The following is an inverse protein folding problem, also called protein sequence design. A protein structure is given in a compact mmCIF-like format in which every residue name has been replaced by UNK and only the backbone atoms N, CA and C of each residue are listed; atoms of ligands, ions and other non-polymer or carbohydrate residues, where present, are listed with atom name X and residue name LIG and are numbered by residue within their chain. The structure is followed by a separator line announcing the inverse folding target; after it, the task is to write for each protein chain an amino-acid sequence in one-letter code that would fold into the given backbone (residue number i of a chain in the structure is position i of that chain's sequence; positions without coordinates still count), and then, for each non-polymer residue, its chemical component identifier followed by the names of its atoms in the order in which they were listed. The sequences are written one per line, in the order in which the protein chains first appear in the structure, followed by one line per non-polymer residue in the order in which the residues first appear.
data_IF_832294667836
#
_entry.id   IF_832294667836
#
_cell.length_a   1.000
_cell.length_b   1.000
_cell.length_c   1.000
_cell.angle_alpha   90.00
_cell.angle_beta   90.00
_cell.angle_gamma   90.00
#
_symmetry.space_group_name_H-M   'P 1'
#
loop_
_entity.id
_entity.type
_entity.pdbx_description
1 polymer ?
#
# COMPACT_ATOMS: atom_id res chain seq x y z
N UNK A 1 -0.77 18.33 -8.78
CA UNK A 1 -1.22 17.31 -7.54
C UNK A 1 -2.52 16.70 -8.45
N UNK A 2 -3.43 17.12 -8.53
CA UNK A 2 -4.75 16.41 -9.59
C UNK A 2 -4.40 15.91 -11.05
N UNK A 3 -3.59 16.86 -12.17
CA UNK A 3 -3.32 16.46 -13.01
C UNK A 3 -2.28 15.00 -13.76
N UNK A 4 -1.38 14.79 -12.19
CA UNK A 4 -0.51 13.83 -12.12
C UNK A 4 -1.01 12.67 -11.83
N UNK A 5 -2.37 13.01 -10.82
CA UNK A 5 -3.10 12.02 -10.69
C UNK A 5 -4.14 11.28 -11.72
N UNK A 6 -4.52 12.12 -12.44
CA UNK A 6 -5.36 11.72 -13.86
C UNK A 6 -4.61 10.51 -14.70
N UNK A 7 -3.25 11.49 -15.06
CA UNK A 7 -2.05 10.97 -16.15
C UNK A 7 -2.03 9.41 -15.21
N UNK A 8 -1.45 9.14 -14.22
CA UNK A 8 -1.48 7.86 -13.76
C UNK A 8 -2.18 6.84 -13.58
N UNK A 9 -3.69 7.50 -13.34
CA UNK A 9 -4.75 6.88 -13.25
C UNK A 9 -5.31 5.94 -14.93
N UNK A 10 -5.18 7.16 -16.32
CA UNK A 10 -5.02 6.40 -17.27
C UNK A 10 -4.19 5.39 -17.74
N UNK A 11 -2.80 5.64 -17.17
CA UNK A 11 -1.38 4.71 -17.38
C UNK A 11 -2.23 3.45 -16.79
N UNK A 12 -2.34 3.15 -15.55
CA UNK A 12 -2.94 2.14 -15.02
C UNK A 12 -4.35 1.55 -15.38
N UNK A 13 -4.91 1.99 -16.22
CA UNK A 13 -5.94 1.81 -16.88
C UNK A 13 -5.45 1.23 -18.47
N UNK A 14 -4.43 1.75 -18.92
CA UNK A 14 -4.02 1.32 -19.96
C UNK A 14 -3.01 -0.04 -20.10
N UNK A 15 -2.36 0.23 -19.16
CA UNK A 15 -1.27 -1.51 -18.22
C UNK A 15 -1.93 -2.21 -18.79
N UNK A 16 -1.20 -3.24 -19.65
CA UNK A 16 -1.13 -4.77 -20.09
C UNK A 16 -0.52 -5.26 -19.42
N UNK A 17 -0.07 -6.80 -19.34
CA UNK A 17 0.45 -8.02 -18.41
C UNK A 17 0.13 -7.79 -16.94
N UNK A 18 -0.99 -7.36 -16.53
CA UNK A 18 -0.82 -6.67 -15.25
C UNK A 18 -0.61 -7.55 -14.16
N UNK A 19 -0.74 -9.32 -14.50
CA UNK A 19 -0.45 -10.03 -13.49
C UNK A 19 0.56 -10.64 -13.89
N UNK A 20 1.59 -10.33 -14.33
CA UNK A 20 3.32 -11.07 -14.63
C UNK A 20 3.61 -9.96 -13.97
N UNK A 21 3.09 -8.61 -13.87
CA UNK A 21 3.88 -7.49 -13.47
C UNK A 21 3.48 -7.33 -12.01
N UNK A 22 2.41 -7.84 -11.41
CA UNK A 22 2.09 -8.11 -9.93
C UNK A 22 3.19 -9.13 -9.31
N UNK A 23 2.74 -10.65 -10.06
CA UNK A 23 3.62 -11.71 -9.61
C UNK A 23 5.27 -10.88 -9.41
N UNK A 24 5.94 -10.31 -10.09
CA UNK A 24 6.95 -9.20 -9.79
C UNK A 24 7.14 -8.41 -8.90
N UNK A 25 5.84 -7.67 -8.91
CA UNK A 25 6.34 -6.93 -7.43
C UNK A 25 5.95 -7.88 -6.05
N UNK A 26 5.35 -8.94 -6.15
CA UNK A 26 5.16 -9.68 -5.41
C UNK A 26 6.15 -10.74 -4.71
N UNK A 27 7.64 -11.01 -5.75
CA UNK A 27 8.39 -11.64 -5.85
C UNK A 27 9.54 -10.57 -5.07
N UNK A 28 9.49 -9.21 -5.69
CA UNK A 28 10.79 -8.35 -5.17
C UNK A 28 9.93 -8.14 -3.60
N UNK A 29 8.75 -7.57 -3.17
CA UNK A 29 8.06 -7.46 -1.35
C UNK A 29 9.04 -8.26 -1.03
N UNK A 30 8.88 -10.21 -0.92
CA UNK A 30 9.45 -11.09 -0.50
C UNK A 30 11.01 -11.36 -0.23
N UNK A 31 11.54 -10.16 -1.36
CA UNK A 31 13.52 -10.18 -0.80
C UNK A 31 13.64 -8.96 -0.44
N UNK A 32 12.57 -8.33 0.51
CA UNK A 32 12.73 -6.65 1.05
C UNK A 32 13.12 -7.79 2.69
N UNK A 33 14.20 -6.94 3.56
CA UNK A 33 14.35 -7.23 4.59
C UNK A 33 13.18 -7.63 5.64
N UNK A 34 12.13 -6.27 5.61
CA UNK A 34 10.93 -6.32 5.86
C UNK A 34 10.06 -7.07 5.82
N UNK A 35 10.16 -7.99 4.95
CA UNK A 35 9.30 -8.95 4.70
C UNK A 35 9.08 -10.27 5.77
N UNK A 36 10.54 -10.30 6.55
CA UNK A 36 10.22 -10.90 7.65
C UNK A 36 10.12 -10.39 8.99
N UNK A 37 9.11 -9.50 8.85
CA UNK A 37 8.47 -9.01 10.26
C UNK A 37 7.34 -9.64 10.15
N UNK A 38 7.09 -9.75 11.70
CA UNK A 38 5.44 -10.07 12.18
C UNK A 38 3.83 -9.60 11.87
N UNK A 39 4.02 -8.39 11.62
CA UNK A 39 2.61 -7.88 11.55
C UNK A 39 2.56 -6.42 10.37
N UNK A 40 1.45 -6.54 9.45
CA UNK A 40 1.42 -5.88 8.47
C UNK A 40 0.31 -5.58 7.70
N UNK A 41 0.23 -3.85 7.55
CA UNK A 41 -0.75 -3.41 7.21
C UNK A 41 -0.65 -3.48 6.06
N UNK A 42 -1.85 -4.30 5.31
CA UNK A 42 -1.88 -4.25 3.82
C UNK A 42 -3.35 -3.24 3.24
N UNK A 43 -3.08 -2.54 2.55
CA UNK A 43 -4.99 -2.18 1.48
C UNK A 43 -4.86 -3.22 0.80
N UNK A 44 -6.06 -3.25 1.05
CA UNK A 44 -7.21 -4.21 -0.38
C UNK A 44 -6.99 -3.35 -1.53
N UNK A 45 -6.06 -4.15 -2.92
CA UNK A 45 -5.85 -3.14 -4.03
C UNK A 45 -7.51 -3.04 -4.37
N UNK A 46 -7.62 -1.85 -5.03
CA UNK A 46 -8.87 -1.46 -5.67
C UNK A 46 -8.61 -0.63 -7.03
N UNK A 47 -9.62 -1.59 -7.89
CA UNK A 47 -9.75 -0.99 -9.47
C UNK A 47 -8.39 -1.41 -10.26
N UNK A 48 -7.69 -0.75 -11.01
CA UNK A 48 -6.00 -0.95 -11.37
C UNK A 48 -5.12 -1.13 -10.40
N UNK A 49 -5.34 -1.21 -9.02
CA UNK A 49 -4.01 -0.90 -8.11
C UNK A 49 -3.28 -1.95 -8.33
N UNK A 50 -1.98 -1.79 -7.85
CA UNK A 50 -1.04 -3.31 -8.13
C UNK A 50 -1.36 -4.27 -6.75
N UNK A 51 -1.73 -5.72 -7.05
CA UNK A 51 -2.60 -6.10 -6.65
C UNK A 51 -1.34 -6.76 -5.43
N UNK A 52 -2.40 -6.69 -4.18
CA UNK A 52 -1.77 -7.34 -3.04
C UNK A 52 -2.51 -8.63 -2.07
N UNK A 53 -3.49 -8.76 -2.76
CA UNK A 53 -3.78 -10.64 -2.67
C UNK A 53 -3.01 -11.73 -2.60
N UNK A 54 -1.62 -11.62 -3.52
CA UNK A 54 -0.60 -12.92 -3.26
C UNK A 54 0.19 -12.68 -2.01
N UNK A 55 0.78 -11.25 -1.69
CA UNK A 55 1.36 -10.98 -0.99
C UNK A 55 0.78 -10.96 0.23
N UNK A 56 -0.36 -11.05 0.88
CA UNK A 56 -1.26 -10.78 1.98
C UNK A 56 -1.51 -12.42 1.95
N UNK A 57 -1.84 -13.23 0.94
CA UNK A 57 -2.12 -14.55 1.14
C UNK A 57 -0.29 -15.34 1.18
N UNK A 58 0.03 -15.07 0.90
CA UNK A 58 1.93 -15.47 1.52
C UNK A 58 2.05 -15.27 2.92
N UNK A 59 2.21 -14.06 3.51
CA UNK A 59 2.70 -13.72 5.05
C UNK A 59 1.26 -14.20 5.84
N UNK A 60 0.08 -14.13 5.57
CA UNK A 60 -0.70 -15.56 6.37
C UNK A 60 -0.27 -17.06 6.61
N UNK A 61 -0.08 -17.48 5.38
CA UNK A 61 0.36 -19.06 4.67
C UNK A 61 1.73 -19.15 5.90
N UNK A 62 2.56 -17.93 5.89
CA UNK A 62 3.65 -18.02 7.16
C UNK A 62 3.59 -17.47 8.20
N UNK A 63 2.41 -17.50 8.91
CA UNK A 63 1.73 -17.38 10.03
C UNK A 63 1.78 -16.11 10.27
N UNK A 64 2.53 -14.68 9.59
CA UNK A 64 2.18 -13.64 9.86
C UNK A 64 0.96 -12.60 10.48
N UNK A 65 0.60 -11.90 11.27
CA UNK A 65 -0.77 -10.97 11.25
C UNK A 65 -0.29 -10.42 10.09
N UNK A 66 -1.63 -10.07 9.24
CA UNK A 66 -1.97 -9.56 8.50
C UNK A 66 -3.44 -8.82 8.89
N UNK A 67 -3.15 -7.61 8.58
CA UNK A 67 -4.55 -6.72 8.70
C UNK A 67 -4.83 -5.82 7.34
N UNK A 68 -6.02 -5.25 7.23
CA UNK A 68 -6.33 -4.48 6.23
C UNK A 68 -7.35 -3.50 6.80
N UNK A 69 -7.26 -2.34 5.85
CA UNK A 69 -8.12 -0.91 6.19
C UNK A 69 -9.82 -1.03 6.35
N UNK A 70 -9.73 -0.75 7.41
CA UNK A 70 -10.72 0.10 7.48
C UNK A 70 -11.31 1.27 7.62
N UNK A 71 -12.27 2.05 7.20
CA UNK A 71 -12.98 3.45 7.22
C UNK A 71 -13.73 3.73 8.38
N UNK A 72 -13.64 4.50 9.32
CA UNK A 72 -14.32 5.15 10.47
C UNK A 72 -14.30 6.84 10.17
N UNK A 73 -15.16 7.07 9.03
CA UNK A 73 -15.36 8.52 9.05
C UNK A 73 -14.16 8.98 8.20
N UNK A 74 -13.57 9.75 9.12
CA UNK A 74 -12.11 10.29 8.25
C UNK A 74 -11.28 9.47 8.71
N UNK A 75 -10.71 8.58 9.17
CA UNK A 75 -9.79 8.25 9.80
C UNK A 75 -9.95 6.92 9.33
N UNK A 76 -8.86 5.87 9.56
CA UNK A 76 -8.50 4.71 9.18
C UNK A 76 -7.97 3.86 10.40
N UNK A 77 -8.62 2.42 10.51
CA UNK A 77 -7.72 1.35 11.31
C UNK A 77 -7.44 0.58 10.35
N UNK A 78 -6.67 -0.45 11.27
CA UNK A 78 -5.93 -1.78 11.21
C UNK A 78 -7.06 -2.76 11.88
N UNK A 79 -7.85 -3.62 11.22
CA UNK A 79 -8.54 -4.71 11.33
C UNK A 79 -7.58 -5.82 10.99
N UNK A 80 -7.67 -6.77 12.18
CA UNK A 80 -6.70 -8.14 11.48
C UNK A 80 -7.49 -9.29 10.69
N UNK A 81 -7.11 -9.43 9.72
CA UNK A 81 -7.56 -10.59 8.92
C UNK A 81 -7.39 -11.99 9.31
N UNK A 82 -8.95 -12.62 9.53
CA UNK A 82 -8.62 -13.94 10.02
C UNK A 82 -10.34 -14.97 9.51
N UNK A 83 -10.28 -14.65 7.88
CA UNK A 83 -11.48 -15.03 7.18
C UNK A 83 -12.44 -14.68 7.82
N UNK A 84 -12.60 -13.92 8.34
CA UNK A 84 -14.23 -12.85 8.58
C UNK A 84 -14.95 -12.40 7.41
N UNK A 85 -15.83 -11.76 7.82
CA UNK A 85 -17.34 -11.25 6.45
C UNK A 85 -16.84 -9.87 6.26
N UNK A 86 -16.59 -9.15 5.05
CA UNK A 86 -16.51 -7.97 4.74
C UNK A 86 -17.68 -7.62 4.48
N UNK A 87 -17.62 -5.97 4.14
CA UNK A 87 -18.55 -5.10 4.07
C UNK A 87 -17.72 -3.67 2.81
N UNK A 88 -19.13 -3.51 2.60
CA UNK A 88 -18.13 -2.34 1.10
C UNK A 88 -17.94 -0.75 1.94
N UNK A 89 -17.11 -0.70 1.79
CA UNK A 89 -16.53 0.34 2.54
C UNK A 89 -16.95 1.56 1.79
N UNK A 90 -16.66 3.57 2.67
CA UNK A 90 -17.14 4.29 2.20
C UNK A 90 -16.49 4.42 0.36
N UNK A 91 -15.73 3.88 -0.12
CA UNK A 91 -14.80 3.97 -1.72
C UNK A 91 -15.26 2.64 -2.29
N UNK A 92 -16.09 2.03 -2.00
CA UNK A 92 -16.37 0.62 -2.45
C UNK A 92 -15.66 -1.01 -2.40
N UNK A 93 -14.76 -0.50 -1.41
CA UNK A 93 -13.95 -1.48 -1.26
C UNK A 93 -14.08 -2.08 -0.66
N UNK A 94 -13.61 -3.38 -0.55
CA UNK A 94 -14.11 -4.35 0.82
C UNK A 94 -13.16 -4.11 2.25
N UNK A 95 -13.84 -4.25 3.54
CA UNK A 95 -13.49 -3.68 4.34
C UNK A 95 -13.94 -5.01 5.65
N UNK A 96 -12.52 -5.65 6.29
CA UNK A 96 -12.97 -6.65 7.28
C UNK A 96 -13.75 -6.40 8.38
N UNK A 97 -14.53 -6.91 8.88
CA UNK A 97 -15.75 -6.50 10.17
C UNK A 97 -15.03 -7.22 11.40
N UNK A 98 -15.09 -6.22 12.41
CA UNK A 98 -14.25 -6.69 13.63
C UNK A 98 -13.54 -5.59 14.48
N UNK A 99 -12.95 -5.57 15.60
CA UNK A 99 -13.06 -4.61 16.30
C UNK A 99 -10.84 -4.30 15.59
N UNK A 100 -10.73 -2.96 15.86
CA UNK A 100 -9.54 -2.53 15.59
C UNK A 100 -8.20 -3.15 15.93
N UNK A 101 -7.15 -3.59 15.54
CA UNK A 101 -5.92 -4.03 15.82
C UNK A 101 -5.61 -3.73 16.86
N UNK A 102 -5.66 -4.03 18.29
CA UNK A 102 -4.83 -3.45 19.35
C UNK A 102 -3.24 -3.66 19.81
N UNK A 103 -2.49 -4.62 18.98
CA UNK A 103 -1.37 -4.61 18.48
C UNK A 103 -0.27 -3.95 17.51
N UNK A 104 0.96 -4.05 17.74
CA UNK A 104 2.09 -3.40 16.62
C UNK A 104 1.62 -3.60 15.19
N UNK A 105 2.06 -2.72 14.71
CA UNK A 105 2.19 -3.22 12.89
C UNK A 105 3.81 -2.55 12.66
N UNK A 106 4.35 -3.67 12.36
CA UNK A 106 5.69 -3.52 11.94
C UNK A 106 5.95 -2.40 10.36
N UNK A 107 5.16 -3.30 9.38
CA UNK A 107 5.21 -2.78 8.38
C UNK A 107 3.81 -2.34 7.47
N UNK A 108 3.56 -1.14 7.00
CA UNK A 108 2.68 -0.75 6.31
C UNK A 108 2.85 -1.37 4.92
N UNK A 109 2.51 -1.38 3.90
CA UNK A 109 1.82 -1.33 2.20
C UNK A 109 1.36 -0.69 1.95
N UNK A 110 1.65 0.17 1.00
CA UNK A 110 0.85 1.70 0.90
C UNK A 110 0.67 1.81 -0.36
N UNK A 111 -1.19 2.24 -0.76
CA UNK A 111 -0.88 2.24 -2.62
C UNK A 111 -0.41 3.58 -2.32
N UNK A 112 -0.23 3.51 -4.10
CA UNK A 112 -0.03 5.01 -4.56
C UNK A 112 -0.30 5.11 -5.93
N UNK A 113 -0.06 6.36 -6.51
CA UNK A 113 -0.47 6.95 -7.83
C UNK A 113 0.81 7.11 -8.46
N UNK A 114 1.49 8.04 -8.04
CA UNK A 114 2.63 8.03 -8.27
C UNK A 114 3.86 8.45 -6.94
N UNK A 115 5.30 7.94 -7.53
CA UNK A 115 6.42 8.28 -6.31
C UNK A 115 7.68 8.88 -6.93
N UNK A 116 8.35 9.26 -6.34
CA UNK A 116 9.33 9.43 -6.60
C UNK A 116 10.89 9.10 -6.17
N UNK A 117 12.09 9.40 -6.54
CA UNK A 117 13.37 8.60 -5.84
C UNK A 117 13.39 9.38 -4.47
N UNK A 118 13.33 10.27 -4.27
CA UNK A 118 12.83 10.76 -2.88
C UNK A 118 12.10 10.03 -2.06
N UNK A 119 11.50 9.45 -2.19
CA UNK A 119 9.99 8.31 -1.42
C UNK A 119 9.06 8.91 -1.42
N UNK A 120 8.81 10.18 -1.86
CA UNK A 120 7.44 10.50 -1.61
C UNK A 120 6.13 10.80 -2.55
N UNK A 121 4.97 10.07 -1.93
CA UNK A 121 4.24 9.41 -2.92
C UNK A 121 2.72 10.69 -3.19
N UNK A 122 2.23 10.31 -4.29
CA UNK A 122 1.28 10.52 -3.97
C UNK A 122 0.00 10.01 -4.26
N UNK A 123 -0.78 9.80 -3.29
CA UNK A 123 -2.39 8.51 -3.65
C UNK A 123 -3.19 9.41 -3.97
N UNK A 124 -4.62 8.82 -3.66
CA UNK A 124 -6.15 9.56 -4.30
C UNK A 124 -6.19 10.78 -3.47
N UNK A 125 -5.59 11.45 -2.57
CA UNK A 125 -5.85 12.78 -1.96
C UNK A 125 -6.72 13.09 -0.98
N UNK A 126 -7.08 12.15 -0.03
CA UNK A 126 -7.93 11.19 1.22
C UNK A 126 -6.95 11.58 2.77
N UNK A 127 -5.45 11.54 2.20
CA UNK A 127 -5.05 11.67 3.50
C UNK A 127 -4.92 10.58 4.38
N UNK A 128 -6.05 9.62 4.16
CA UNK A 128 -6.41 8.22 5.31
C UNK A 128 -4.82 7.55 5.63
N UNK A 129 -3.94 7.57 4.45
CA UNK A 129 -2.44 6.66 5.01
C UNK A 129 -1.34 7.67 5.58
N UNK A 130 -1.51 9.02 5.78
CA UNK A 130 -0.64 9.92 5.99
C UNK A 130 -1.18 10.45 7.71
N UNK A 131 -2.45 10.73 7.51
CA UNK A 131 -2.82 10.63 9.30
C UNK A 131 -2.85 9.29 9.94
N UNK A 132 -2.80 8.25 10.06
CA UNK A 132 -2.88 6.79 10.06
C UNK A 132 -1.08 6.50 10.69
N UNK A 133 -0.26 6.90 9.93
CA UNK A 133 0.72 6.56 10.06
C UNK A 133 1.25 8.24 10.94
N UNK A 134 1.01 8.96 10.85
CA UNK A 134 1.73 10.23 11.63
C UNK A 134 2.26 10.03 13.20
N UNK A 135 3.06 10.07 13.41
CA UNK A 135 3.62 9.87 14.70
C UNK A 135 4.14 8.32 15.27
N UNK A 136 3.99 7.42 14.14
CA UNK A 136 4.28 5.77 14.40
C UNK A 136 5.06 5.49 13.65
N UNK A 137 6.16 4.85 14.38
CA UNK A 137 7.28 4.27 13.81
C UNK A 137 7.38 3.22 12.93
N UNK A 138 6.31 2.86 12.19
CA UNK A 138 6.00 1.88 10.79
C UNK A 138 6.73 1.72 9.72
N UNK A 139 7.22 0.45 9.74
CA UNK A 139 8.30 0.78 7.92
C UNK A 139 7.43 0.64 6.87
N UNK A 140 7.25 1.48 5.90
CA UNK A 140 6.48 2.16 5.02
C UNK A 140 7.26 1.62 3.56
N UNK A 141 6.68 0.48 3.02
CA UNK A 141 6.74 0.56 1.95
C UNK A 141 5.85 0.41 0.73
N UNK A 142 6.02 1.58 -0.27
CA UNK A 142 5.19 1.41 -1.21
C UNK A 142 5.20 0.56 -2.32
N UNK A 143 4.21 -0.18 -2.89
CA UNK A 143 4.03 -1.03 -4.27
C UNK A 143 3.82 -0.48 -5.39
N UNK A 144 4.00 -0.34 -6.35
CA UNK A 144 3.08 0.46 -7.52
C UNK A 144 3.84 -0.05 -9.22
N UNK A 145 3.47 -0.10 -10.28
CA UNK A 145 4.71 -0.42 -11.22
C UNK A 145 5.58 1.03 -11.86
N UNK A 146 6.48 0.16 -11.88
CA UNK A 146 8.14 1.26 -12.44
C UNK A 146 7.47 2.22 -13.12
N UNK A 147 6.19 2.16 -13.83
CA UNK A 147 6.08 3.71 -14.80
C UNK A 147 5.32 4.64 -13.90
N UNK A 148 4.77 3.88 -12.67
CA UNK A 148 4.53 5.28 -11.79
C UNK A 148 5.56 5.87 -10.84
N UNK A 149 6.90 6.01 -11.13
CA UNK A 149 8.03 6.08 -10.57
C UNK A 149 8.59 7.69 -11.42
N UNK A 150 8.16 8.44 -11.00
CA UNK A 150 8.25 10.04 -11.56
C UNK A 150 9.56 10.44 -11.15
N UNK A 151 10.09 11.68 -11.73
CA UNK A 151 11.42 12.54 -11.48
C UNK A 151 10.89 13.29 -10.16
N UNK A 152 9.44 13.83 -9.67
CA UNK A 152 9.83 14.37 -8.93
C UNK A 152 7.50 14.76 -8.45
N UNK A 153 7.31 14.46 -7.31
CA UNK A 153 5.98 14.76 -7.12
C UNK A 153 5.73 16.15 -6.26
N UNK A 154 5.22 16.37 -6.35
CA UNK A 154 4.48 17.74 -5.80
C UNK A 154 4.03 17.31 -4.04
N UNK A 155 4.86 17.82 -3.06
CA UNK A 155 5.01 17.47 -1.67
C UNK A 155 4.40 18.43 -0.88
N UNK A 156 3.65 18.16 0.36
CA UNK A 156 3.67 19.00 1.21
C UNK A 156 4.00 19.08 2.52
N UNK A 157 4.22 19.88 3.54
CA UNK A 157 4.75 19.54 4.98
C UNK A 157 4.64 17.82 6.15
N UNK A 158 3.26 17.51 5.32
CA UNK A 158 2.79 16.71 5.97
C UNK A 158 2.75 15.30 5.96
N UNK A 159 2.99 15.11 4.29
CA UNK A 159 3.41 14.28 3.51
C UNK A 159 4.16 13.31 4.35
N UNK A 160 3.92 12.30 4.70
CA UNK A 160 4.98 10.92 5.15
C UNK A 160 5.36 10.22 4.36
N UNK A 161 7.24 9.77 4.04
CA UNK A 161 8.07 9.74 3.31
C UNK A 161 7.99 7.97 3.25
N UNK A 162 8.20 7.52 2.45
CA UNK A 162 8.45 5.64 2.49
C UNK A 162 9.68 5.37 3.13
N UNK A 163 10.05 3.95 3.32
CA UNK A 163 11.07 3.94 3.62
C UNK A 163 11.50 2.54 2.68
N UNK A 164 10.53 1.96 2.19
CA UNK A 164 11.08 1.01 0.59
C UNK A 164 9.74 1.57 -0.20
N UNK A 165 10.13 1.48 -1.90
CA UNK A 165 9.70 1.22 -3.31
C UNK A 165 10.38 0.12 -3.51
N UNK A 166 8.91 -0.46 -4.20
CA UNK A 166 9.10 -1.63 -4.98
C UNK A 166 8.07 -1.32 -6.02
N UNK A 167 8.48 -1.81 -6.69
CA UNK A 167 8.03 -1.81 -8.71
C UNK A 167 7.82 -3.06 -9.16
N UNK A 168 7.70 -3.22 -10.62
CA UNK A 168 7.82 -4.89 -11.60
C UNK A 168 9.11 -4.93 -11.57
N UNK A 169 10.21 -3.73 -11.80
CA UNK A 169 11.02 -3.74 -12.34
C UNK A 169 12.35 -3.71 -11.35
N UNK A 170 12.00 -2.99 -9.72
CA UNK A 170 12.77 -2.63 -8.80
C UNK A 170 12.51 -2.38 -7.51
N UNK A 171 13.70 -2.40 -6.85
CA UNK A 171 13.51 -2.19 -5.69
C UNK A 171 14.09 -1.41 -5.12
N UNK A 172 13.87 -0.14 -4.43
CA UNK A 172 14.68 1.08 -3.54
C UNK A 172 14.51 1.19 -2.26
N UNK A 173 15.62 1.50 -1.53
CA UNK A 173 15.69 0.92 0.02
C UNK A 173 15.89 2.56 0.62
N UNK A 174 15.33 3.33 1.28
CA UNK A 174 15.70 4.74 1.38
C UNK A 174 16.64 5.15 2.34
N UNK A 175 17.58 5.22 2.57
CA UNK A 175 19.45 5.07 3.00
C UNK A 175 19.14 6.26 4.48
#
# INVERSE_FOLDING_TARGET
KKQLRNEMKALRAACGDRAARDERVCARFFSLPASEKRSFFIYNAFSNETATAQIAARLLREGKVVCFPRTEGNEMVAVRWQGQATVKGAFGIEEPVGEPFGGEIDVCVLPLLAADGQFYRIGYGGGFYDRFLSGKKIYKVGICYDFQIVGRVPREPHDVRLDALVTDARTMIRR
#
